data_IF_043688170509
#
_entry.id   IF_043688170509
#
_cell.length_a   1.000
_cell.length_b   1.000
_cell.length_c   1.000
_cell.angle_alpha   90.00
_cell.angle_beta   90.00
_cell.angle_gamma   90.00
#
_symmetry.space_group_name_H-M   'P 1'
#
loop_
_entity.id
_entity.type
_entity.pdbx_description
1 polymer ?
#
# COMPACT_ATOMS: atom_id res chain seq x y z
N UNK A 1 -0.73 -5.05 13.09
CA UNK A 1 -1.50 -4.22 12.45
C UNK A 1 -2.22 -5.68 11.59
N UNK A 2 -3.66 -5.64 11.16
CA UNK A 2 -4.18 -6.43 9.90
C UNK A 2 -4.95 -5.06 8.78
N UNK A 3 -4.26 -5.55 8.04
CA UNK A 3 -4.57 -4.64 6.66
C UNK A 3 -5.18 -5.67 5.44
N UNK A 4 -6.42 -4.98 4.74
CA UNK A 4 -6.88 -5.69 3.32
C UNK A 4 -6.40 -5.15 2.22
N UNK A 5 -5.55 -6.09 1.88
CA UNK A 5 -4.75 -5.83 0.71
C UNK A 5 -5.33 -6.03 -0.88
N UNK A 6 -5.75 -5.33 -1.55
CA UNK A 6 -6.27 -6.02 -2.97
C UNK A 6 -7.49 -7.02 -2.76
N UNK A 7 -8.19 -6.95 -1.46
CA UNK A 7 -8.58 -7.74 -1.38
C UNK A 7 -8.49 -9.25 -0.51
N UNK A 8 -7.42 -9.34 0.06
CA UNK A 8 -6.65 -10.19 0.96
C UNK A 8 -6.43 -9.84 2.18
N UNK A 9 -6.60 -9.99 3.25
CA UNK A 9 -6.26 -10.03 4.63
C UNK A 9 -4.78 -10.55 4.79
N UNK A 10 -4.07 -9.30 5.41
CA UNK A 10 -2.72 -9.29 5.55
C UNK A 10 -2.33 -8.86 6.72
N UNK A 11 -1.39 -9.58 7.84
CA UNK A 11 -0.80 -9.04 9.10
C UNK A 11 0.72 -8.25 8.97
N UNK A 12 0.52 -6.94 9.24
CA UNK A 12 1.88 -6.39 8.59
C UNK A 12 2.50 -5.60 10.17
N UNK A 13 3.77 -5.32 10.53
CA UNK A 13 3.91 -4.47 11.44
C UNK A 13 4.01 -3.21 10.73
N UNK A 14 4.62 -2.94 9.86
CA UNK A 14 4.41 -0.94 9.39
C UNK A 14 3.16 -0.40 9.82
N UNK A 15 3.93 0.83 10.01
CA UNK A 15 3.42 1.43 10.53
C UNK A 15 2.08 2.84 9.30
N UNK A 16 3.73 2.92 8.20
CA UNK A 16 3.08 3.93 7.18
C UNK A 16 2.97 3.18 5.96
N UNK A 17 2.76 3.68 4.94
CA UNK A 17 2.30 2.99 3.63
C UNK A 17 3.88 2.81 2.92
N UNK A 18 4.01 3.62 3.02
CA UNK A 18 5.68 3.30 2.56
C UNK A 18 6.43 2.09 3.17
N UNK A 19 6.41 1.91 4.50
CA UNK A 19 6.78 0.89 5.20
C UNK A 19 6.29 -0.26 4.84
N UNK A 20 4.96 -0.05 4.65
CA UNK A 20 4.03 -1.40 4.23
C UNK A 20 4.69 -2.09 3.12
N UNK A 21 4.59 -1.06 1.73
CA UNK A 21 4.96 -1.45 0.78
C UNK A 21 6.65 -2.36 0.55
N UNK A 22 7.89 -2.04 1.63
CA UNK A 22 9.01 -2.37 1.54
C UNK A 22 8.13 -3.93 2.26
N UNK A 23 7.67 -3.86 3.67
CA UNK A 23 7.48 -5.10 3.98
C UNK A 23 6.77 -6.08 3.15
N UNK A 24 5.48 -5.60 2.52
CA UNK A 24 5.42 -6.54 1.39
C UNK A 24 6.23 -7.11 0.36
N UNK A 25 7.31 -6.18 -0.09
CA UNK A 25 8.40 -6.99 -1.02
C UNK A 25 8.39 -5.75 -2.32
N UNK A 26 7.93 -4.48 -1.52
CA UNK A 26 7.09 -3.78 -3.19
C UNK A 26 7.94 -2.49 -3.29
N UNK A 27 8.61 -2.43 -1.92
CA UNK A 27 9.89 -1.03 -1.67
C UNK A 27 9.94 -0.33 -3.23
N UNK A 28 10.40 -1.12 -3.97
CA UNK A 28 11.20 -0.76 -5.23
C UNK A 28 10.73 -0.64 -6.47
N UNK A 29 8.78 -1.06 -6.51
CA UNK A 29 8.44 -1.83 -7.63
C UNK A 29 7.34 -0.44 -7.94
N UNK A 30 7.11 0.19 -9.09
CA UNK A 30 6.57 1.20 -9.89
C UNK A 30 4.89 0.74 -9.61
N UNK A 31 4.66 1.50 -8.39
CA UNK A 31 2.78 0.80 -8.61
C UNK A 31 1.96 2.32 -7.93
N UNK A 32 0.85 2.25 -8.21
CA UNK A 32 -0.20 2.85 -7.54
C UNK A 32 -0.70 2.72 -6.61
N UNK A 33 -0.99 3.64 -5.99
CA UNK A 33 -1.16 2.94 -4.09
C UNK A 33 -2.73 4.00 -3.46
N UNK A 34 -3.61 3.49 -3.44
CA UNK A 34 -5.31 4.18 -2.64
C UNK A 34 -5.29 3.57 -1.59
N UNK A 35 -5.63 4.62 -0.68
CA UNK A 35 -6.09 3.81 1.05
C UNK A 35 -7.61 4.32 1.55
N UNK A 36 -8.67 3.24 1.49
CA UNK A 36 -9.59 3.39 2.08
C UNK A 36 -10.10 3.86 0.48
N UNK A 37 -9.65 3.75 -0.62
CA UNK A 37 -10.50 4.60 -1.81
C UNK A 37 -9.91 5.56 -2.13
N UNK A 38 -9.09 6.54 -1.46
CA UNK A 38 -7.98 7.49 -1.62
C UNK A 38 -7.09 7.22 -2.64
N UNK A 39 -6.74 7.70 -3.80
CA UNK A 39 -5.44 7.91 -4.08
C UNK A 39 -3.99 8.43 -3.32
N UNK A 40 -3.15 7.49 -3.56
CA UNK A 40 -2.17 8.37 -2.53
C UNK A 40 -1.12 8.35 -3.29
N UNK A 41 -0.23 9.44 -3.63
CA UNK A 41 0.82 9.39 -4.37
C UNK A 41 2.80 9.55 -3.57
N UNK A 42 3.09 8.88 -4.68
CA UNK A 42 4.42 8.22 -4.02
C UNK A 42 4.87 9.08 -2.58
N UNK A 43 5.08 10.24 -3.19
CA UNK A 43 5.64 11.60 -2.13
C UNK A 43 5.28 11.39 -1.03
N UNK A 44 3.75 11.43 -0.73
CA UNK A 44 2.95 11.12 0.23
C UNK A 44 2.82 9.51 1.25
N UNK A 45 3.10 8.64 0.49
CA UNK A 45 3.43 7.68 1.11
C UNK A 45 4.25 7.41 2.82
N UNK A 46 5.57 7.99 2.58
CA UNK A 46 6.07 7.75 4.27
C UNK A 46 4.87 9.12 5.06
N UNK A 47 4.16 9.71 5.34
CA UNK A 47 3.65 10.51 6.09
C UNK A 47 1.93 9.87 5.85
N UNK A 48 1.86 9.04 5.17
CA UNK A 48 0.47 8.20 5.63
C UNK A 48 0.75 6.82 6.34
N UNK A 49 -0.27 7.50 7.02
CA UNK A 49 -0.09 6.35 8.53
C UNK A 49 -1.43 5.58 8.13
N UNK A 50 -1.41 3.90 8.68
CA UNK A 50 -2.51 3.14 8.50
C UNK A 50 -2.68 2.82 9.69
N UNK A 51 -3.84 2.19 9.57
CA UNK A 51 -4.71 1.58 10.86
C UNK A 51 -5.12 0.42 10.76
N UNK A 52 -5.61 -0.34 11.99
CA UNK A 52 -5.61 -1.62 11.40
C UNK A 52 -7.44 -1.78 10.92
N UNK A 53 -7.56 -2.55 10.49
CA UNK A 53 -8.38 -2.59 9.32
C UNK A 53 -8.66 -2.13 8.06
N UNK A 54 -7.51 -1.11 7.80
CA UNK A 54 -7.23 -0.55 6.35
C UNK A 54 -7.66 -1.16 5.21
N UNK A 55 -7.85 -0.45 3.91
CA UNK A 55 -8.07 -1.22 2.80
C UNK A 55 -6.63 -0.43 1.80
N UNK A 56 -5.81 -1.33 1.25
CA UNK A 56 -5.20 -0.68 0.61
C UNK A 56 -5.05 -1.49 -1.02
N UNK A 57 -5.19 -0.53 -1.91
CA UNK A 57 -5.01 -0.93 -3.83
C UNK A 57 -4.19 -0.52 -4.03
N UNK A 58 -2.72 -1.54 -4.25
CA UNK A 58 -1.75 -1.68 -4.90
C UNK A 58 -2.22 -2.42 -6.36
N UNK A 59 -1.37 -1.38 -7.53
CA UNK A 59 -1.86 -1.79 -8.93
C UNK A 59 -0.36 -1.71 -9.64
N UNK A 60 -0.14 -2.32 -10.08
CA UNK A 60 1.22 -2.12 -10.97
C UNK A 60 1.13 -1.46 -12.55
N UNK A 61 1.18 -0.97 -12.90
CA UNK A 61 1.21 -0.14 -14.49
C UNK A 61 0.95 -1.59 -15.15
N UNK A 62 0.74 -1.32 -16.16
CA UNK A 62 0.03 -1.99 -17.57
C UNK A 62 1.85 -1.89 -18.04
N UNK A 63 2.34 -2.89 -18.34
CA UNK A 63 3.47 -3.28 -19.33
C UNK A 63 3.60 -3.04 -20.87
N UNK A 64 3.99 -2.40 -21.74
CA UNK A 64 4.44 -3.05 -23.37
C UNK A 64 2.33 -2.61 -23.81
N UNK A 65 2.17 -2.47 -22.78
CA UNK A 65 0.65 -2.34 -23.25
C UNK A 65 0.13 -2.65 -23.61
#
# INVERSE_FOLDING_TARGET
MKIEMNGEWRHIAAETLASALEELGLGEAVVATALNGEFVPAPARPATRLADGDRLEVLSPMQGG
#
